data_IF_813750255198
#
_entry.id   IF_813750255198
#
_cell.length_a   1.000
_cell.length_b   1.000
_cell.length_c   1.000
_cell.angle_alpha   90.00
_cell.angle_beta   90.00
_cell.angle_gamma   90.00
#
_symmetry.space_group_name_H-M   'P 1'
#
loop_
_entity.id
_entity.type
_entity.pdbx_description
1 polymer ?
#
# COMPACT_ATOMS: atom_id res chain seq x y z
N UNK A 1 -32.40 -0.85 -38.75
CA UNK A 1 -33.04 0.15 -37.93
C UNK A 1 -32.44 0.09 -36.41
N UNK A 2 -31.77 -1.37 -36.12
CA UNK A 2 -30.96 -1.45 -34.64
C UNK A 2 -29.86 -0.80 -34.78
N UNK A 3 -28.89 -0.83 -35.78
CA UNK A 3 -27.54 -0.09 -35.82
C UNK A 3 -27.78 0.96 -35.58
N UNK A 4 -28.46 1.54 -35.92
CA UNK A 4 -28.71 3.05 -36.01
C UNK A 4 -28.51 3.23 -34.68
N UNK A 5 -29.34 2.94 -33.53
CA UNK A 5 -29.08 3.43 -32.72
C UNK A 5 -28.30 3.20 -32.21
N UNK A 6 -27.07 2.38 -31.71
CA UNK A 6 -26.34 1.88 -31.39
C UNK A 6 -24.92 2.69 -32.03
N UNK A 7 -24.91 3.16 -33.18
CA UNK A 7 -23.96 3.89 -33.69
C UNK A 7 -24.15 5.64 -32.92
N UNK A 8 -25.92 5.63 -32.95
CA UNK A 8 -25.91 7.19 -32.22
C UNK A 8 -25.56 7.12 -30.46
N UNK A 9 -25.81 5.83 -30.14
CA UNK A 9 -25.21 5.95 -28.58
C UNK A 9 -23.70 5.99 -28.87
N UNK A 10 -22.89 5.72 -29.71
CA UNK A 10 -21.38 5.41 -29.66
C UNK A 10 -20.92 7.16 -29.65
N UNK A 11 -21.42 7.60 -30.61
CA UNK A 11 -21.41 9.19 -31.21
C UNK A 11 -21.86 9.68 -29.75
N UNK A 12 -22.52 9.66 -29.12
CA UNK A 12 -23.32 10.28 -27.91
C UNK A 12 -22.37 10.43 -26.85
N UNK A 13 -21.38 9.57 -26.44
CA UNK A 13 -20.67 8.83 -25.87
C UNK A 13 -19.53 9.44 -25.83
N UNK A 14 -18.82 9.70 -26.85
CA UNK A 14 -17.99 10.21 -27.53
C UNK A 14 -17.41 12.16 -27.17
N UNK A 15 -18.90 12.36 -27.76
CA UNK A 15 -18.99 14.00 -27.46
C UNK A 15 -19.21 14.72 -26.03
N UNK A 16 -19.74 13.39 -25.02
CA UNK A 16 -19.92 13.70 -23.93
C UNK A 16 -18.37 13.48 -23.08
N UNK A 17 -17.58 13.36 -23.20
CA UNK A 17 -16.18 13.40 -23.27
C UNK A 17 -16.18 15.38 -22.82
N UNK A 18 -15.44 15.43 -21.78
CA UNK A 18 -14.64 16.45 -21.86
C UNK A 18 -13.27 16.69 -22.11
N UNK A 19 -12.53 16.67 -23.26
CA UNK A 19 -11.69 16.98 -24.23
C UNK A 19 -10.97 18.14 -23.93
N UNK A 20 -10.32 18.36 -23.08
CA UNK A 20 -9.62 19.39 -22.37
C UNK A 20 -8.19 19.23 -23.23
N UNK A 21 -7.87 19.68 -24.50
CA UNK A 21 -7.03 19.79 -25.18
C UNK A 21 -5.89 21.29 -24.33
N UNK A 22 -5.26 20.89 -23.66
CA UNK A 22 -3.91 22.02 -23.21
C UNK A 22 -2.95 22.02 -24.08
N UNK A 23 -3.01 23.26 -24.95
CA UNK A 23 -1.85 23.39 -25.58
C UNK A 23 -0.48 24.11 -24.95
N UNK A 24 0.87 23.93 -25.34
CA UNK A 24 1.89 24.74 -24.45
C UNK A 24 2.23 25.50 -25.65
N UNK A 25 3.35 26.61 -25.14
CA UNK A 25 3.29 27.47 -26.25
C UNK A 25 4.42 27.33 -27.16
N UNK A 26 4.58 25.90 -27.19
CA UNK A 26 5.46 25.30 -28.47
C UNK A 26 4.55 24.10 -29.75
N UNK A 27 3.25 24.74 -29.29
CA UNK A 27 1.82 24.05 -30.24
C UNK A 27 2.19 22.49 -30.43
N UNK A 28 2.73 22.07 -29.07
CA UNK A 28 2.57 20.38 -29.19
C UNK A 28 1.59 19.72 -28.61
N UNK A 29 0.64 19.33 -29.12
CA UNK A 29 -0.79 18.81 -28.17
C UNK A 29 -0.88 17.59 -27.38
N UNK A 30 -0.65 17.74 -26.48
CA UNK A 30 -0.02 16.48 -25.57
C UNK A 30 -2.16 15.98 -24.87
N UNK A 31 -2.61 14.72 -24.99
CA UNK A 31 -3.22 13.76 -24.02
C UNK A 31 -3.53 13.89 -22.89
N UNK A 32 -4.13 15.04 -22.16
CA UNK A 32 -3.83 14.32 -21.35
C UNK A 32 -4.78 13.53 -20.13
N UNK A 33 -3.96 12.04 -20.35
CA UNK A 33 -4.67 11.26 -19.35
C UNK A 33 -5.28 11.46 -18.52
N UNK A 34 -6.67 10.94 -17.88
CA UNK A 34 -6.59 11.62 -16.62
C UNK A 34 -5.89 10.94 -15.35
N UNK A 35 -4.99 11.63 -15.02
CA UNK A 35 -4.21 11.76 -13.95
C UNK A 35 -5.65 11.02 -12.74
N UNK A 36 -5.74 9.60 -12.78
CA UNK A 36 -6.38 9.39 -11.65
C UNK A 36 -5.16 9.41 -10.30
N UNK A 37 -5.51 10.65 -9.72
CA UNK A 37 -5.06 10.99 -8.45
C UNK A 37 -6.27 10.05 -7.82
N UNK A 38 -5.74 8.86 -7.38
CA UNK A 38 -6.47 7.84 -6.48
C UNK A 38 -6.38 9.01 -5.02
N UNK A 39 -8.02 9.53 -5.25
CA UNK A 39 -8.05 10.13 -4.00
C UNK A 39 -7.65 8.26 -3.25
N UNK A 40 -6.50 9.06 -2.12
CA UNK A 40 -6.21 7.90 -0.93
C UNK A 40 -7.86 7.82 -0.52
N UNK A 41 -8.41 6.90 -1.03
CA UNK A 41 -9.67 6.69 -0.87
C UNK A 41 -9.66 6.26 0.88
N UNK A 42 -10.34 6.17 1.62
CA UNK A 42 -10.08 5.80 3.07
C UNK A 42 -10.89 4.16 2.97
N UNK A 43 -10.76 3.93 1.83
CA UNK A 43 -11.44 2.76 1.38
C UNK A 43 -10.77 1.40 1.98
N UNK A 44 -11.25 0.57 3.07
CA UNK A 44 -10.79 -0.63 3.09
C UNK A 44 -10.76 -1.87 1.88
N UNK A 45 -9.48 -1.95 1.39
CA UNK A 45 -9.15 -3.27 0.55
C UNK A 45 -9.15 -4.28 0.52
N UNK A 46 -10.16 -4.96 -0.03
CA UNK A 46 -9.80 -6.79 0.59
C UNK A 46 -9.60 -7.01 -0.93
N UNK A 47 -8.59 -8.27 -1.01
CA UNK A 47 -7.68 -8.93 -1.49
C UNK A 47 -7.81 -10.02 -1.21
N UNK A 48 -8.60 -10.80 -2.58
CA UNK A 48 -8.58 -12.14 -2.44
C UNK A 48 -8.00 -12.97 -3.59
N UNK A 49 -7.18 -13.50 -3.49
CA UNK A 49 -6.36 -13.99 -4.47
C UNK A 49 -6.27 -15.58 -4.34
N UNK A 50 -6.42 -16.13 -5.75
CA UNK A 50 -6.06 -17.78 -5.65
C UNK A 50 -4.86 -17.59 -7.11
N UNK A 51 -3.60 -18.64 -6.70
CA UNK A 51 -2.77 -18.79 -7.93
C UNK A 51 -2.22 -20.55 -7.31
N UNK A 52 -1.72 -20.64 -8.70
CA UNK A 52 -1.14 -22.34 -8.52
C UNK A 52 -0.61 -22.94 -7.39
N UNK A 53 0.07 -22.16 -6.50
CA UNK A 53 0.23 -22.80 -5.17
C UNK A 53 -0.54 -22.31 -3.86
N UNK A 54 -1.78 -21.75 -4.14
CA UNK A 54 -2.46 -21.97 -3.04
C UNK A 54 -3.35 -20.67 -2.71
N UNK A 55 -4.00 -20.10 -1.99
CA UNK A 55 -5.72 -19.24 -1.84
C UNK A 55 -5.13 -17.95 -0.75
N UNK A 56 -5.33 -16.57 -0.91
CA UNK A 56 -4.10 -15.81 0.38
C UNK A 56 -6.53 -14.80 0.29
N UNK A 57 -6.47 -14.76 1.53
CA UNK A 57 -7.33 -12.92 1.72
C UNK A 57 -6.47 -12.03 2.38
N UNK A 58 -6.48 -11.02 1.83
CA UNK A 58 -5.96 -9.90 3.11
C UNK A 58 -6.80 -8.60 2.70
N UNK A 59 -6.70 -8.01 4.03
CA UNK A 59 -7.86 -6.91 3.97
C UNK A 59 -6.64 -5.89 4.36
N UNK A 60 -7.08 -4.63 4.15
CA UNK A 60 -6.29 -3.37 4.30
C UNK A 60 -7.37 -2.44 4.85
N UNK A 61 -7.06 -1.19 5.91
CA UNK A 61 -8.33 -0.50 5.37
C UNK A 61 -7.34 0.79 6.50
N UNK A 62 -7.98 1.91 6.80
CA UNK A 62 -7.85 3.49 6.99
C UNK A 62 -8.74 3.26 8.51
N UNK A 63 -8.14 3.05 9.08
CA UNK A 63 -8.82 2.82 11.12
C UNK A 63 -9.43 4.51 11.26
N UNK A 64 -7.92 5.56 11.12
CA UNK A 64 -8.57 6.16 11.61
C UNK A 64 -7.77 7.57 10.46
N UNK A 65 -8.49 8.55 10.36
CA UNK A 65 -7.96 9.79 9.97
C UNK A 65 -8.73 11.18 10.19
N UNK A 66 -7.79 11.71 11.06
CA UNK A 66 -8.36 13.29 11.70
C UNK A 66 -7.66 13.79 12.21
N UNK A 67 -7.22 15.33 11.57
CA UNK A 67 -7.18 16.24 12.68
C UNK A 67 -4.79 15.65 11.85
N UNK A 68 -4.54 15.54 11.13
CA UNK A 68 -3.69 14.85 10.14
C UNK A 68 -2.67 13.45 10.77
N UNK A 69 -3.56 13.08 11.72
CA UNK A 69 -3.60 11.89 12.16
C UNK A 69 -4.20 10.42 11.31
N UNK A 70 -3.22 9.61 10.59
CA UNK A 70 -3.52 8.80 9.94
C UNK A 70 -2.90 7.54 10.89
N UNK A 71 -4.16 6.29 11.06
CA UNK A 71 -4.03 4.59 11.21
C UNK A 71 -4.44 4.73 10.01
N UNK A 72 -3.36 3.59 9.58
CA UNK A 72 -3.89 2.40 8.68
C UNK A 72 -3.55 0.62 9.57
N UNK A 73 -4.22 0.10 8.53
CA UNK A 73 -3.68 -0.85 9.43
C UNK A 73 -4.44 -2.60 8.11
N UNK A 74 -3.84 -3.45 8.38
CA UNK A 74 -4.18 -4.38 7.16
C UNK A 74 -3.60 -5.97 8.37
N UNK A 75 -4.19 -6.88 8.10
CA UNK A 75 -4.24 -8.14 8.56
C UNK A 75 -4.38 -9.23 7.00
N UNK A 76 -3.81 -10.47 6.93
CA UNK A 76 -3.69 -11.29 5.53
C UNK A 76 -3.31 -12.84 6.35
N UNK A 77 -4.05 -13.82 5.72
CA UNK A 77 -4.12 -15.24 5.64
C UNK A 77 -3.93 -15.69 4.54
N UNK A 78 -3.20 -16.26 4.48
CA UNK A 78 -3.11 -17.43 3.55
C UNK A 78 -2.38 -19.01 3.30
N UNK A 79 -3.02 -19.53 2.46
CA UNK A 79 -2.88 -21.38 2.65
C UNK A 79 -2.46 -22.02 0.90
N UNK A 80 -1.37 -22.70 1.62
CA UNK A 80 -1.00 -23.53 0.11
C UNK A 80 -1.62 -24.57 0.37
N UNK A 81 -2.10 -24.89 -1.35
CA UNK A 81 -2.61 -26.11 -1.49
C UNK A 81 -1.87 -27.63 -1.00
N UNK A 82 -0.58 -27.24 -1.39
CA UNK A 82 0.41 -28.55 -0.70
C UNK A 82 0.64 -28.50 0.69
N UNK A 83 0.00 -27.76 1.92
CA UNK A 83 -0.04 -28.03 2.85
C UNK A 83 -1.03 -28.64 3.90
N UNK A 84 -0.84 -29.75 4.60
CA UNK A 84 -1.96 -30.46 5.34
C UNK A 84 -2.70 -29.42 6.32
N UNK A 85 -3.69 -29.98 6.37
CA UNK A 85 -5.01 -29.67 7.04
C UNK A 85 -5.42 -28.51 6.71
N UNK A 86 -6.10 -27.71 7.39
CA UNK A 86 -7.45 -26.51 6.93
C UNK A 86 -6.58 -25.51 7.45
N UNK A 87 -5.65 -25.65 8.52
CA UNK A 87 -5.66 -24.01 8.74
C UNK A 87 -4.58 -23.29 7.80
N UNK A 88 -4.59 -22.03 8.44
CA UNK A 88 -3.66 -21.01 7.09
C UNK A 88 -2.41 -21.46 7.39
N UNK A 89 -1.84 -21.47 6.56
CA UNK A 89 0.19 -21.27 6.55
C UNK A 89 0.81 -20.56 6.68
N UNK A 90 0.27 -19.21 6.57
CA UNK A 90 0.62 -17.80 6.55
C UNK A 90 -0.66 -17.00 7.15
N UNK A 91 -0.32 -16.25 8.41
CA UNK A 91 -1.18 -14.83 8.71
C UNK A 91 -0.44 -14.08 8.99
N UNK A 92 -0.53 -12.81 9.31
CA UNK A 92 -0.07 -11.22 10.09
C UNK A 92 -1.03 -10.61 9.64
N UNK A 93 -0.45 -9.01 10.19
CA UNK A 93 -0.69 -8.17 10.09
C UNK A 93 0.09 -6.93 10.42
N UNK A 94 -0.50 -6.09 9.98
CA UNK A 94 0.47 -4.63 9.92
C UNK A 94 -0.52 -3.29 10.37
N UNK A 95 0.00 -2.37 11.23
CA UNK A 95 -0.14 -1.24 11.33
C UNK A 95 0.80 -0.13 11.27
N UNK A 96 0.32 0.57 10.49
CA UNK A 96 0.91 2.22 10.35
C UNK A 96 0.35 2.97 10.87
N UNK A 97 0.66 3.93 11.84
CA UNK A 97 0.86 5.52 11.77
C UNK A 97 1.44 6.20 11.29
N UNK A 98 0.83 7.20 11.03
CA UNK A 98 1.06 8.81 10.50
C UNK A 98 0.98 9.68 11.14
N UNK A 99 1.57 11.07 11.90
CA UNK A 99 1.62 11.99 12.22
C UNK A 99 2.06 12.95 11.07
N UNK A 100 1.11 14.00 10.40
CA UNK A 100 1.72 14.88 9.12
C UNK A 100 2.08 15.98 9.72
N UNK A 101 1.38 16.52 10.72
CA UNK A 101 1.92 17.63 11.51
C UNK A 101 3.47 17.77 11.89
N UNK A 102 3.68 16.43 12.34
CA UNK A 102 5.12 16.40 13.04
C UNK A 102 5.92 15.54 11.69
N UNK A 103 5.34 15.15 10.80
CA UNK A 103 6.11 14.42 9.63
C UNK A 103 6.69 12.92 10.68
N UNK A 104 6.02 11.83 11.52
CA UNK A 104 6.57 11.90 12.34
C UNK A 104 5.36 10.14 11.83
N UNK A 105 6.16 8.88 11.74
CA UNK A 105 5.71 8.01 10.89
C UNK A 105 5.94 6.62 12.67
N UNK A 106 5.04 5.69 12.44
CA UNK A 106 4.91 4.51 13.63
C UNK A 106 4.42 3.29 12.69
N UNK A 107 5.50 2.27 12.85
CA UNK A 107 4.42 1.00 11.90
C UNK A 107 5.02 0.23 13.07
N UNK A 108 4.34 -1.07 13.39
CA UNK A 108 4.19 -2.72 13.95
C UNK A 108 3.70 -3.57 12.40
N UNK A 109 4.48 -4.42 12.84
CA UNK A 109 3.81 -5.63 12.42
C UNK A 109 4.23 -7.00 12.58
N UNK A 110 3.46 -8.03 12.32
CA UNK A 110 3.77 -8.99 13.08
C UNK A 110 2.93 -10.09 11.78
N UNK A 111 4.14 -11.05 11.55
CA UNK A 111 3.87 -12.23 10.29
C UNK A 111 3.82 -13.42 11.18
N UNK A 112 3.50 -14.33 10.70
CA UNK A 112 3.44 -15.77 11.73
C UNK A 112 3.66 -16.62 10.08
N UNK A 113 4.63 -17.72 10.20
CA UNK A 113 4.32 -18.45 9.46
C UNK A 113 4.58 -20.25 9.97
N UNK A 114 3.26 -21.05 9.78
CA UNK A 114 3.37 -22.07 9.99
C UNK A 114 4.73 -22.96 9.71
N UNK A 115 4.90 -23.56 10.86
CA UNK A 115 6.70 -24.13 10.86
C UNK A 115 7.42 -23.23 11.03
N UNK A 116 7.60 -22.31 10.65
CA UNK A 116 8.89 -21.36 10.67
C UNK A 116 8.90 -20.42 11.70
N UNK A 117 7.68 -19.65 12.15
CA UNK A 117 7.56 -18.91 13.47
C UNK A 117 6.58 -17.73 12.85
N UNK A 118 6.84 -16.56 14.32
CA UNK A 118 6.37 -15.38 14.03
C UNK A 118 7.57 -14.47 13.78
N UNK A 119 7.87 -13.62 13.02
CA UNK A 119 8.44 -12.28 12.85
C UNK A 119 7.50 -10.56 13.15
N UNK A 120 7.74 -10.31 14.53
CA UNK A 120 7.62 -9.61 15.02
C UNK A 120 8.28 -8.27 14.57
N UNK A 121 8.06 -6.88 13.60
CA UNK A 121 8.82 -5.95 14.04
C UNK A 121 8.12 -4.45 14.11
N UNK A 122 8.57 -3.46 14.54
CA UNK A 122 8.30 -2.41 14.93
C UNK A 122 8.92 -1.20 14.77
N UNK A 123 9.01 -0.12 14.44
CA UNK A 123 9.72 0.85 13.88
C UNK A 123 8.86 2.39 14.14
N UNK A 124 9.93 3.53 14.14
CA UNK A 124 9.74 4.65 13.87
C UNK A 124 10.25 5.62 12.84
N UNK A 125 9.92 6.29 12.43
CA UNK A 125 10.60 6.89 11.47
C UNK A 125 10.19 8.91 11.50
N UNK A 126 10.90 9.89 11.53
CA UNK A 126 10.89 11.26 11.54
C UNK A 126 11.59 11.98 10.24
N UNK A 127 10.54 12.95 9.45
CA UNK A 127 10.95 13.76 8.24
C UNK A 127 11.36 14.70 9.27
N UNK A 128 12.81 14.96 8.97
CA UNK A 128 13.78 16.45 9.77
C UNK A 128 13.68 17.16 8.15
N UNK A 129 13.61 17.12 7.23
CA UNK A 129 13.48 18.03 6.27
C UNK A 129 12.34 17.77 5.32
N UNK A 130 11.01 18.27 4.79
CA UNK A 130 10.51 17.74 3.36
C UNK A 130 10.10 18.86 2.89
N UNK A 131 10.71 19.35 1.34
CA UNK A 131 10.42 20.41 0.67
C UNK A 131 9.76 19.14 -0.90
N UNK A 132 9.02 20.20 -1.88
CA UNK A 132 9.00 19.90 -2.95
C UNK A 132 10.05 18.91 -4.23
N UNK A 133 11.43 19.09 -4.02
CA UNK A 133 12.21 18.79 -4.51
C UNK A 133 13.45 17.88 -3.62
N UNK A 134 13.57 18.02 -2.57
CA UNK A 134 14.11 17.43 -1.51
C UNK A 134 13.63 17.01 -0.16
N UNK A 135 13.78 15.85 0.17
CA UNK A 135 13.42 14.54 1.79
C UNK A 135 14.47 14.22 2.17
N UNK A 136 14.63 14.39 3.75
CA UNK A 136 15.62 14.15 4.67
C UNK A 136 14.86 13.69 5.69
N UNK A 137 15.02 12.54 5.91
CA UNK A 137 14.64 11.75 7.33
C UNK A 137 15.28 10.91 8.13
N UNK A 138 15.29 10.40 9.16
CA UNK A 138 15.96 9.56 9.90
C UNK A 138 14.90 8.55 10.46
N UNK A 139 14.91 7.17 10.71
CA UNK A 139 14.72 6.20 11.50
C UNK A 139 14.95 5.35 12.35
N UNK A 140 14.48 4.26 13.02
CA UNK A 140 15.03 3.05 13.85
C UNK A 140 14.00 2.25 13.98
N UNK A 141 14.15 1.01 13.61
CA UNK A 141 13.61 -0.10 13.77
C UNK A 141 13.81 -1.56 14.57
N UNK A 142 12.94 -1.57 15.35
CA UNK A 142 13.31 -3.16 15.82
C UNK A 142 12.25 -4.22 15.44
N UNK A 143 13.13 -5.40 15.35
CA UNK A 143 12.54 -6.57 14.44
C UNK A 143 12.90 -7.88 15.25
N UNK A 144 12.32 -9.24 15.56
CA UNK A 144 12.35 -10.34 16.63
C UNK A 144 11.92 -11.38 15.66
N UNK A 145 12.77 -12.25 15.40
CA UNK A 145 11.73 -13.74 14.69
C UNK A 145 11.48 -14.72 16.40
N UNK A 146 10.36 -15.37 16.62
CA UNK A 146 9.99 -15.72 17.53
C UNK A 146 9.45 -17.36 17.10
N UNK A 147 9.95 -18.50 17.82
CA UNK A 147 9.94 -19.82 17.02
C UNK A 147 10.31 -20.25 16.30
N UNK A 148 9.97 -21.39 15.18
CA UNK A 148 10.42 -22.30 14.32
C UNK A 148 11.51 -23.35 14.89
N UNK A 149 12.17 -23.77 13.55
CA UNK A 149 12.87 -25.03 14.06
C UNK A 149 14.46 -24.75 14.43
N UNK A 150 14.45 -23.17 14.39
CA UNK A 150 15.98 -22.66 14.71
C UNK A 150 15.73 -21.92 16.34
N UNK A 151 14.71 -21.60 16.63
CA UNK A 151 14.00 -21.37 18.09
C UNK A 151 14.01 -19.50 17.95
N UNK A 152 13.73 -19.19 18.62
CA UNK A 152 13.88 -17.47 18.45
C UNK A 152 15.22 -16.89 18.43
N UNK A 153 14.73 -16.35 16.55
CA UNK A 153 15.88 -15.01 16.30
C UNK A 153 16.83 -14.55 17.00
N UNK A 154 17.69 -13.64 16.84
CA UNK A 154 18.50 -12.39 17.39
C UNK A 154 17.68 -11.34 17.00
N UNK A 155 17.76 -10.18 18.15
CA UNK A 155 17.29 -9.37 17.93
C UNK A 155 17.54 -8.27 17.12
N UNK A 156 17.09 -7.91 16.18
CA UNK A 156 17.62 -7.07 14.75
C UNK A 156 17.04 -5.86 15.03
N UNK A 157 18.36 -4.62 15.13
CA UNK A 157 18.01 -3.13 15.65
C UNK A 157 18.65 -2.54 14.23
N UNK A 158 17.97 -1.10 13.73
CA UNK A 158 18.20 -0.56 12.42
C UNK A 158 18.30 0.47 12.81
N UNK A 159 18.76 1.43 12.83
CA UNK A 159 19.05 2.99 12.64
C UNK A 159 19.02 3.06 10.90
N UNK A 160 18.66 3.97 10.56
CA UNK A 160 19.03 4.71 8.84
C UNK A 160 18.52 6.24 8.50
N UNK A 161 18.82 6.75 8.00
CA UNK A 161 18.55 7.89 7.15
C UNK A 161 18.24 8.08 5.94
N UNK A 162 17.48 8.23 5.81
CA UNK A 162 16.32 8.37 3.94
C UNK A 162 16.91 9.78 3.33
N UNK A 163 17.48 9.81 2.22
CA UNK A 163 17.05 10.95 1.68
C UNK A 163 17.03 10.70 0.05
N UNK A 164 16.03 11.55 -0.32
CA UNK A 164 15.21 11.37 -1.60
C UNK A 164 15.00 13.09 -2.08
N UNK A 165 16.07 13.45 -3.80
CA UNK A 165 15.80 14.87 -4.00
C UNK A 165 15.59 14.25 -5.44
N UNK A 166 15.16 14.74 -6.31
CA UNK A 166 14.55 14.73 -7.69
C UNK A 166 14.92 16.32 -8.04
N UNK A 167 16.42 16.13 -8.95
CA UNK A 167 17.09 16.76 -9.73
C UNK A 167 16.86 17.28 -11.28
#
# INVERSE_FOLDING_TARGET
>A
MKYIVLIGFCLAVVSATPLEIAEDEEGQQYYMVPLSRARRSPGSVTHLGANERGFGVSHQGNILNKNGHQLDGGAYASKNYQSHGLRPDQFGGRLDYNHAPSRTSAFATADHARRYGTDVSAGIRHDIYSSKNFNVGVGGDYGRHLGGPGGNGRHQFGGFIRGSGRF
#
